data_IF_646511995493
#
_entry.id   IF_646511995493
#
_cell.length_a   1.000
_cell.length_b   1.000
_cell.length_c   1.000
_cell.angle_alpha   90.00
_cell.angle_beta   90.00
_cell.angle_gamma   90.00
#
_symmetry.space_group_name_H-M   'P 1'
#
loop_
_entity.id
_entity.type
_entity.pdbx_description
1 polymer ?
#
# COMPACT_ATOMS: atom_id res chain seq x y z
N UNK A 1 -11.89 -8.34 -19.51
CA UNK A 1 -10.91 -8.90 -20.00
C UNK A 1 -11.67 -10.42 -19.33
N UNK A 2 -12.04 -11.41 -20.20
CA UNK A 2 -12.32 -12.51 -20.15
C UNK A 2 -12.30 -13.32 -21.37
N UNK A 3 -10.80 -14.56 -21.30
CA UNK A 3 -10.44 -14.60 -22.38
C UNK A 3 -11.06 -15.84 -22.81
N UNK A 4 -12.43 -16.52 -22.35
CA UNK A 4 -12.97 -17.44 -22.24
C UNK A 4 -14.70 -17.16 -22.68
N UNK A 5 -14.99 -16.05 -22.54
CA UNK A 5 -16.33 -15.80 -22.39
C UNK A 5 -16.72 -15.75 -21.58
N UNK A 6 -15.94 -15.79 -20.57
CA UNK A 6 -16.58 -16.00 -18.89
C UNK A 6 -16.82 -14.81 -18.24
N UNK A 7 -18.34 -15.32 -17.32
CA UNK A 7 -19.39 -13.77 -16.88
C UNK A 7 -17.95 -13.45 -15.52
N UNK A 8 -18.21 -11.97 -15.57
CA UNK A 8 -17.80 -11.06 -14.74
C UNK A 8 -18.32 -10.78 -13.43
N UNK A 9 -18.09 -9.83 -12.25
CA UNK A 9 -18.17 -10.38 -11.15
C UNK A 9 -19.86 -9.77 -10.92
N UNK A 10 -20.16 -10.56 -10.25
CA UNK A 10 -21.71 -10.18 -9.72
C UNK A 10 -21.72 -10.27 -7.97
N UNK A 11 -22.67 -9.18 -7.67
CA UNK A 11 -22.47 -8.44 -6.28
C UNK A 11 -23.17 -9.93 -5.51
N UNK A 12 -23.51 -11.00 -6.20
CA UNK A 12 -24.90 -12.04 -5.11
C UNK A 12 -23.76 -13.55 -5.23
N UNK A 13 -22.41 -13.77 -5.53
CA UNK A 13 -21.78 -14.82 -5.47
C UNK A 13 -21.15 -15.73 -3.97
N UNK A 14 -22.02 -16.52 -3.79
CA UNK A 14 -21.61 -16.80 -2.01
C UNK A 14 -20.35 -17.69 -2.23
N UNK A 15 -19.80 -17.26 -1.27
CA UNK A 15 -18.38 -18.16 -0.89
C UNK A 15 -18.76 -19.29 -1.01
N UNK A 16 -17.57 -20.61 -1.07
CA UNK A 16 -17.41 -21.88 -1.45
C UNK A 16 -16.57 -22.36 -0.93
N UNK A 17 -16.58 -23.65 0.27
CA UNK A 17 -15.30 -23.99 0.77
C UNK A 17 -14.59 -24.69 -0.27
N UNK A 18 -13.66 -24.79 -0.13
CA UNK A 18 -12.24 -25.60 -0.69
C UNK A 18 -12.43 -26.96 -0.18
N UNK A 19 -12.57 -28.18 -1.87
CA UNK A 19 -12.67 -29.26 -1.72
C UNK A 19 -14.22 -29.92 -1.71
N UNK A 20 -15.54 -29.41 -0.65
CA UNK A 20 -16.83 -29.71 -0.58
C UNK A 20 -17.61 -28.80 -1.89
N UNK A 21 -17.63 -27.92 -2.05
CA UNK A 21 -18.17 -26.86 -2.90
C UNK A 21 -19.64 -26.53 -2.31
N UNK A 22 -19.36 -26.46 -0.80
CA UNK A 22 -20.37 -26.16 0.18
C UNK A 22 -20.92 -24.63 0.28
N UNK A 23 -21.66 -24.28 -0.53
CA UNK A 23 -21.69 -22.28 -0.16
C UNK A 23 -22.04 -22.23 1.11
N UNK A 24 -20.83 -21.05 1.46
CA UNK A 24 -21.16 -20.52 2.83
C UNK A 24 -22.14 -19.45 2.75
N UNK A 25 -22.52 -19.15 4.04
CA UNK A 25 -23.73 -17.41 4.05
C UNK A 25 -22.60 -16.42 3.89
N UNK A 26 -21.62 -16.29 3.04
CA UNK A 26 -21.18 -15.14 2.82
C UNK A 26 -20.77 -15.17 1.37
N UNK A 27 -20.59 -13.57 0.77
CA UNK A 27 -20.92 -13.12 -0.05
C UNK A 27 -19.40 -13.12 -0.67
N UNK A 28 -18.89 -13.34 -2.10
CA UNK A 28 -17.63 -12.92 -2.14
C UNK A 28 -17.14 -11.33 -2.93
N UNK A 29 -16.27 -10.90 -2.32
CA UNK A 29 -15.94 -9.23 -2.56
C UNK A 29 -15.95 -9.09 -3.98
N UNK A 30 -15.89 -8.29 -4.54
CA UNK A 30 -14.87 -8.01 -5.69
C UNK A 30 -13.88 -7.77 -5.66
N UNK A 31 -13.30 -7.93 -4.70
CA UNK A 31 -11.27 -7.66 -4.25
C UNK A 31 -11.24 -9.21 -4.31
N UNK A 32 -11.96 -9.73 -3.74
CA UNK A 32 -11.82 -11.58 -3.06
C UNK A 32 -11.73 -11.97 -4.58
N UNK A 33 -12.67 -11.96 -5.86
CA UNK A 33 -12.89 -11.94 -6.90
C UNK A 33 -11.80 -12.29 -8.00
N UNK A 34 -11.41 -10.68 -7.92
CA UNK A 34 -10.20 -10.32 -8.79
C UNK A 34 -8.94 -10.77 -8.27
N UNK A 35 -8.49 -10.53 -7.21
CA UNK A 35 -7.66 -11.28 -6.74
C UNK A 35 -7.18 -13.04 -6.81
N UNK A 36 -8.35 -13.15 -7.05
CA UNK A 36 -8.59 -15.04 -7.31
C UNK A 36 -8.05 -14.77 -8.98
N UNK A 37 -8.46 -13.91 -9.18
CA UNK A 37 -8.20 -13.96 -11.36
C UNK A 37 -6.63 -13.65 -11.37
N UNK A 38 -6.19 -13.10 -10.26
CA UNK A 38 -4.76 -12.34 -10.48
C UNK A 38 -3.98 -13.17 -9.89
N UNK A 39 -4.32 -14.63 -9.62
CA UNK A 39 -3.29 -15.37 -8.58
C UNK A 39 -2.78 -16.10 -9.87
N UNK A 40 -1.13 -16.37 -9.31
CA UNK A 40 -0.53 -17.46 -10.26
C UNK A 40 -0.46 -18.98 -9.56
N UNK A 41 -0.92 -19.82 -10.66
CA UNK A 41 -1.13 -20.89 -10.40
C UNK A 41 -0.22 -21.71 -11.56
N UNK A 42 -0.58 -23.33 -10.94
CA UNK A 42 -0.05 -23.95 -12.11
C UNK A 42 -0.63 -24.23 -13.23
N UNK A 43 -1.76 -24.04 -13.28
CA UNK A 43 -3.05 -23.79 -14.53
C UNK A 43 -2.14 -22.49 -14.95
N UNK A 44 -2.55 -22.52 -16.35
CA UNK A 44 -2.24 -21.36 -17.34
C UNK A 44 -2.93 -19.77 -16.78
N UNK A 45 -2.30 -19.00 -16.35
CA UNK A 45 -3.08 -17.45 -16.39
C UNK A 45 -3.30 -16.81 -17.46
N UNK A 46 -3.82 -17.15 -18.10
CA UNK A 46 -2.95 -16.01 -19.48
C UNK A 46 -3.17 -14.31 -19.25
N UNK A 47 -4.59 -14.37 -18.43
CA UNK A 47 -4.57 -13.00 -17.72
C UNK A 47 -3.44 -12.03 -17.43
N UNK A 48 -2.59 -12.67 -17.38
CA UNK A 48 -0.97 -12.01 -17.01
C UNK A 48 0.15 -11.87 -17.66
N UNK A 49 -0.07 -12.40 -18.85
CA UNK A 49 0.62 -12.15 -20.04
C UNK A 49 0.19 -11.24 -21.20
N UNK A 50 -1.06 -10.81 -20.87
CA UNK A 50 -1.26 -9.63 -21.88
C UNK A 50 -0.84 -8.16 -21.80
N UNK A 51 -0.02 -7.73 -20.68
CA UNK A 51 0.49 -6.27 -20.65
C UNK A 51 0.23 -5.00 -20.73
N UNK A 52 -0.27 -4.43 -21.80
CA UNK A 52 -0.82 -3.34 -21.56
C UNK A 52 -2.03 -3.33 -21.38
N UNK A 53 -2.85 -4.00 -21.63
CA UNK A 53 -4.23 -4.79 -21.47
C UNK A 53 -4.36 -5.50 -20.23
N UNK A 54 -3.54 -6.30 -19.36
CA UNK A 54 -3.45 -6.57 -18.26
C UNK A 54 -3.58 -5.07 -17.31
N UNK A 55 -3.01 -3.94 -17.99
CA UNK A 55 -3.29 -2.81 -17.11
C UNK A 55 -4.33 -2.26 -17.11
N UNK A 56 -4.73 -1.87 -18.08
CA UNK A 56 -6.27 -1.47 -18.53
C UNK A 56 -7.25 -2.16 -17.56
N UNK A 57 -7.34 -4.02 -17.90
CA UNK A 57 -8.15 -4.69 -16.68
C UNK A 57 -7.64 -4.35 -15.35
N UNK A 58 -6.69 -4.36 -14.92
CA UNK A 58 -5.76 -4.19 -13.31
C UNK A 58 -6.68 -2.68 -12.88
N UNK A 59 -6.65 -1.25 -13.58
CA UNK A 59 -7.53 -0.45 -13.24
C UNK A 59 -9.18 -0.61 -13.47
N UNK A 60 -9.88 -0.82 -14.13
CA UNK A 60 -10.69 -1.00 -14.42
C UNK A 60 -11.57 -1.97 -13.76
N UNK A 61 -10.53 -3.32 -13.13
CA UNK A 61 -10.92 -4.00 -12.11
C UNK A 61 -11.25 -3.18 -10.51
N UNK A 62 -10.06 -2.44 -9.87
CA UNK A 62 -10.07 -1.64 -9.30
C UNK A 62 -10.96 -0.54 -8.97
N UNK A 63 -11.36 -0.17 -10.36
CA UNK A 63 -12.48 1.19 -9.92
C UNK A 63 -13.55 0.48 -9.58
N UNK A 64 -14.13 -0.82 -9.95
CA UNK A 64 -15.26 -2.05 -9.21
C UNK A 64 -14.75 -1.59 -7.96
N UNK A 65 -13.96 -2.44 -7.46
CA UNK A 65 -13.51 -2.55 -6.07
C UNK A 65 -13.62 -1.23 -5.35
N UNK A 66 -13.40 -0.04 -6.08
CA UNK A 66 -13.52 1.01 -5.24
C UNK A 66 -15.00 1.87 -4.96
N UNK A 67 -15.43 1.47 -6.01
CA UNK A 67 -17.06 1.88 -6.32
C UNK A 67 -17.87 0.58 -5.29
N UNK A 68 -17.84 -0.18 -4.89
CA UNK A 68 -18.22 -1.35 -4.10
C UNK A 68 -17.59 -0.74 -2.70
N UNK A 69 -16.13 -0.28 -2.20
CA UNK A 69 -16.06 -0.20 -1.18
C UNK A 69 -16.87 1.91 -0.83
N UNK A 70 -17.41 2.02 -2.01
CA UNK A 70 -17.69 3.29 -1.75
C UNK A 70 -19.23 3.74 -1.58
N UNK A 71 -20.22 2.28 -2.25
CA UNK A 71 -21.67 2.07 -1.96
C UNK A 71 -21.71 1.65 -0.43
N UNK A 72 -20.58 0.36 -0.23
CA UNK A 72 -20.62 0.09 1.15
C UNK A 72 -20.59 1.28 2.45
N UNK A 73 -19.55 2.27 2.50
CA UNK A 73 -19.53 3.59 3.53
C UNK A 73 -20.88 4.53 2.96
N UNK A 74 -21.17 4.37 1.97
CA UNK A 74 -22.49 5.43 1.79
C UNK A 74 -23.94 4.74 2.27
N UNK A 75 -24.07 3.51 2.19
CA UNK A 75 -25.25 2.91 2.67
C UNK A 75 -24.97 2.44 4.23
N UNK A 76 -23.96 2.53 4.76
CA UNK A 76 -23.19 2.09 6.30
C UNK A 76 -22.87 2.98 7.35
N UNK A 77 -23.39 4.64 6.24
CA UNK A 77 -22.64 5.52 7.58
C UNK A 77 -23.41 5.54 9.23
N UNK A 78 -24.57 5.16 9.37
CA UNK A 78 -24.80 4.88 10.73
C UNK A 78 -24.16 3.80 11.33
N UNK A 79 -23.85 2.69 10.54
CA UNK A 79 -22.84 1.78 11.71
C UNK A 79 -21.52 2.17 11.89
N UNK A 80 -21.08 2.87 10.85
CA UNK A 80 -19.94 3.69 10.99
C UNK A 80 -19.36 5.27 11.79
N UNK A 81 -20.36 5.21 12.36
CA UNK A 81 -21.17 6.15 13.71
C UNK A 81 -20.53 8.03 12.78
N UNK A 82 -20.89 8.15 11.72
CA UNK A 82 -20.36 8.99 11.19
C UNK A 82 -21.25 10.12 11.86
N UNK A 83 -22.20 10.19 12.59
CA UNK A 83 -23.17 11.28 13.03
C UNK A 83 -22.14 12.11 14.59
N UNK A 84 -21.11 10.77 15.23
CA UNK A 84 -20.28 11.54 16.10
C UNK A 84 -19.31 12.17 15.32
N UNK A 85 -19.38 12.30 13.92
CA UNK A 85 -18.15 13.48 13.22
C UNK A 85 -18.72 14.67 12.97
N UNK A 86 -20.37 15.30 12.83
CA UNK A 86 -20.74 16.10 12.47
C UNK A 86 -20.52 16.97 13.53
N UNK A 87 -20.65 16.85 14.57
CA UNK A 87 -20.58 18.36 15.58
C UNK A 87 -18.94 18.97 14.94
N UNK A 88 -18.12 17.63 14.79
CA UNK A 88 -16.61 18.51 14.36
C UNK A 88 -16.57 19.10 13.17
N UNK A 89 -17.30 18.95 12.53
CA UNK A 89 -17.76 19.64 11.13
C UNK A 89 -18.64 21.23 11.14
N UNK A 90 -19.06 21.00 11.86
CA UNK A 90 -20.88 21.79 12.37
C UNK A 90 -19.55 23.02 12.88
N UNK A 91 -18.44 22.75 13.75
CA UNK A 91 -17.67 23.89 14.27
C UNK A 91 -16.65 24.51 13.14
N UNK A 92 -16.49 23.82 12.03
CA UNK A 92 -15.60 24.12 10.70
C UNK A 92 -16.74 24.91 9.53
N UNK A 93 -17.71 24.85 9.51
CA UNK A 93 -18.41 25.04 7.95
C UNK A 93 -19.32 25.75 8.67
N UNK A 94 -19.54 26.61 9.45
CA UNK A 94 -20.51 27.78 9.44
C UNK A 94 -20.60 28.83 8.65
N UNK A 95 -19.97 28.27 7.16
CA UNK A 95 -20.13 29.56 5.83
C UNK A 95 -20.68 28.80 4.84
N UNK A 96 -22.08 27.74 4.68
CA UNK A 96 -22.82 27.25 3.13
C UNK A 96 -23.92 26.97 3.25
N UNK A 97 -24.62 27.57 2.80
CA UNK A 97 -26.26 27.96 2.25
C UNK A 97 -26.89 26.27 2.37
N UNK A 98 -27.92 26.02 2.99
CA UNK A 98 -27.72 24.28 3.49
C UNK A 98 -29.11 23.85 2.39
N UNK A 99 -29.27 24.73 1.23
CA UNK A 99 -30.17 24.60 0.14
C UNK A 99 -29.42 23.98 -1.11
N UNK A 100 -28.18 23.36 -0.89
CA UNK A 100 -27.51 23.16 -2.11
C UNK A 100 -26.86 21.50 -1.56
N UNK A 101 -27.05 21.00 -1.00
CA UNK A 101 -26.54 20.09 -0.36
C UNK A 101 -27.50 18.57 -0.47
N UNK A 102 -26.55 17.65 -1.78
CA UNK A 102 -26.64 16.47 -1.76
C UNK A 102 -26.39 15.95 -0.28
N UNK A 103 -27.26 14.58 -0.03
CA UNK A 103 -27.21 13.33 0.85
C UNK A 103 -25.14 13.65 1.13
N UNK A 104 -25.23 14.32 2.10
CA UNK A 104 -23.52 13.95 2.81
C UNK A 104 -23.09 12.98 2.92
N UNK A 105 -21.99 11.86 2.32
CA UNK A 105 -21.17 10.64 2.68
C UNK A 105 -20.15 11.25 3.33
N UNK A 106 -19.97 11.32 4.88
CA UNK A 106 -18.13 11.28 5.44
C UNK A 106 -18.01 9.61 5.21
N UNK A 107 -16.72 9.92 4.55
CA UNK A 107 -15.35 9.13 4.23
C UNK A 107 -14.40 8.60 5.40
N UNK A 108 -14.41 7.07 6.57
CA UNK A 108 -13.92 7.22 7.10
C UNK A 108 -12.16 7.48 6.94
N UNK A 109 -11.37 7.58 8.32
CA UNK A 109 -9.85 8.38 7.92
C UNK A 109 -9.25 6.95 7.44
N UNK A 110 -10.02 5.41 7.63
CA UNK A 110 -9.30 4.38 7.05
C UNK A 110 -9.84 4.07 5.44
N UNK A 111 -10.49 5.27 4.62
CA UNK A 111 -10.36 5.40 3.17
C UNK A 111 -8.94 5.73 2.51
N UNK A 112 -8.19 4.97 1.90
CA UNK A 112 -6.96 5.99 1.58
C UNK A 112 -6.76 6.89 0.47
N UNK A 113 -6.58 7.50 1.17
CA UNK A 113 -6.62 8.65 -0.23
C UNK A 113 -7.21 9.98 0.24
N UNK A 114 -8.48 9.55 1.03
CA UNK A 114 -9.63 10.61 1.50
C UNK A 114 -8.55 11.67 2.14
N UNK A 115 -9.29 12.98 2.17
CA UNK A 115 -8.77 14.49 3.12
C UNK A 115 -8.29 13.94 4.55
N UNK A 116 -9.41 12.90 5.14
CA UNK A 116 -9.40 12.53 6.45
C UNK A 116 -8.28 11.36 6.47
N UNK A 117 -8.13 11.13 5.80
CA UNK A 117 -6.99 9.46 5.91
C UNK A 117 -5.37 10.11 5.63
N UNK A 118 -5.33 11.77 4.90
CA UNK A 118 -4.30 11.88 4.98
C UNK A 118 -4.01 13.02 5.96
N UNK A 119 -4.78 14.07 6.66
CA UNK A 119 -5.33 14.92 7.63
C UNK A 119 -4.66 13.86 8.67
N UNK A 120 -4.58 12.57 9.21
CA UNK A 120 -4.74 11.73 9.97
C UNK A 120 -2.95 11.70 9.82
N UNK A 121 -2.87 10.83 8.93
CA UNK A 121 -1.52 10.44 8.50
C UNK A 121 -0.61 11.60 9.05
N UNK A 122 -0.56 13.06 8.84
CA UNK A 122 -0.32 13.70 9.28
C UNK A 122 -0.16 14.40 10.59
N UNK A 123 -1.19 14.33 11.06
CA UNK A 123 -1.09 14.22 12.51
C UNK A 123 -0.19 13.73 13.30
N UNK A 124 -0.77 12.07 13.16
CA UNK A 124 0.24 11.22 13.45
C UNK A 124 2.12 11.64 13.26
N UNK A 125 2.41 11.73 12.19
CA UNK A 125 3.53 12.80 12.17
C UNK A 125 4.00 13.60 13.09
N UNK A 126 3.20 14.43 12.69
CA UNK A 126 3.48 16.00 14.14
C UNK A 126 3.78 15.13 15.08
N UNK A 127 2.54 14.45 15.59
CA UNK A 127 3.02 13.67 16.92
C UNK A 127 4.03 13.11 17.01
N UNK A 128 4.78 12.39 16.31
CA UNK A 128 6.25 11.74 16.41
C UNK A 128 7.15 12.74 16.59
N UNK A 129 7.01 14.12 16.07
CA UNK A 129 8.11 14.87 15.32
C UNK A 129 7.89 15.91 17.05
N UNK A 130 6.59 16.28 17.44
CA UNK A 130 6.40 16.80 19.07
C UNK A 130 7.09 15.89 20.30
N UNK A 131 7.08 14.79 20.22
CA UNK A 131 7.46 14.03 21.34
C UNK A 131 8.74 13.12 21.24
N UNK A 132 9.19 12.93 20.68
CA UNK A 132 10.41 12.34 19.88
C UNK A 132 11.55 13.62 19.35
N UNK A 133 11.46 14.79 18.97
CA UNK A 133 12.15 15.67 18.14
C UNK A 133 12.01 15.36 16.38
N UNK A 134 13.69 15.80 16.15
CA UNK A 134 14.18 15.66 14.61
C UNK A 134 14.50 13.90 14.71
N UNK A 135 13.64 13.49 13.63
CA UNK A 135 14.55 11.73 13.72
C UNK A 135 16.01 11.68 13.75
N UNK A 136 16.38 10.90 14.14
CA UNK A 136 17.58 10.19 14.33
C UNK A 136 18.16 9.91 12.72
N UNK A 137 17.17 9.37 11.70
CA UNK A 137 18.04 8.76 10.31
C UNK A 137 16.63 9.38 9.59
N UNK A 138 17.19 9.87 8.28
CA UNK A 138 15.91 9.70 6.82
C UNK A 138 16.73 8.63 5.87
N UNK A 139 15.97 7.58 5.69
CA UNK A 139 16.12 6.90 4.49
C UNK A 139 15.24 6.59 3.47
N UNK A 140 16.06 6.84 2.51
CA UNK A 140 15.36 6.73 1.24
C UNK A 140 16.03 5.23 0.69
N UNK A 141 14.65 4.41 0.92
CA UNK A 141 14.09 3.06 0.64
C UNK A 141 14.19 2.62 -1.09
N UNK A 142 14.87 2.15 -2.18
CA UNK A 142 14.52 2.70 -3.71
C UNK A 142 14.31 1.28 -4.49
N UNK A 143 13.26 0.92 -4.80
CA UNK A 143 12.73 -0.18 -5.75
C UNK A 143 14.34 -1.05 -6.37
N UNK A 144 14.92 -2.08 -6.45
CA UNK A 144 16.09 -1.89 -7.18
C UNK A 144 15.05 -3.57 -8.29
N UNK A 145 14.88 -2.86 -9.98
CA UNK A 145 14.41 -4.00 -10.81
C UNK A 145 15.29 -4.96 -11.47
N UNK A 146 16.26 -4.75 -11.33
CA UNK A 146 17.37 -6.12 -11.27
C UNK A 146 17.56 -7.15 -10.39
N UNK A 147 16.34 -7.55 -9.62
CA UNK A 147 16.37 -8.02 -8.29
C UNK A 147 16.48 -9.75 -8.85
N UNK A 148 16.96 -10.65 -8.52
CA UNK A 148 16.56 -12.23 -9.21
C UNK A 148 15.09 -12.83 -9.02
N UNK A 149 14.14 -11.83 -8.48
CA UNK A 149 12.86 -12.04 -7.90
C UNK A 149 12.44 -11.77 -9.02
N UNK A 150 12.57 -10.22 -9.66
CA UNK A 150 11.83 -9.95 -10.58
C UNK A 150 12.31 -11.13 -12.07
N UNK A 151 13.55 -10.99 -12.32
CA UNK A 151 14.03 -12.23 -13.38
C UNK A 151 14.15 -13.53 -13.40
N UNK A 152 13.39 -13.76 -12.36
CA UNK A 152 12.21 -15.26 -11.94
C UNK A 152 11.18 -15.37 -12.39
N UNK A 153 10.06 -14.63 -12.47
CA UNK A 153 8.72 -14.03 -12.54
C UNK A 153 8.23 -13.53 -13.22
N UNK A 154 9.03 -12.85 -14.05
CA UNK A 154 8.53 -12.04 -15.52
C UNK A 154 8.77 -12.94 -16.25
N UNK A 155 7.43 -13.20 -17.56
CA UNK A 155 7.40 -14.30 -18.86
C UNK A 155 8.55 -13.64 -19.69
N UNK A 156 8.53 -14.97 -20.77
CA UNK A 156 9.50 -14.59 -21.93
C UNK A 156 8.39 -13.29 -22.99
N UNK A 157 9.70 -12.38 -23.41
CA UNK A 157 9.00 -11.30 -24.02
C UNK A 157 8.41 -10.18 -23.06
N UNK A 158 7.95 -10.42 -21.71
CA UNK A 158 7.27 -9.17 -20.93
C UNK A 158 8.58 -8.40 -20.42
N UNK A 159 8.58 -6.97 -20.36
CA UNK A 159 9.22 -6.46 -19.51
C UNK A 159 9.31 -6.20 -18.17
N UNK A 160 10.11 -5.33 -17.22
CA UNK A 160 9.63 -5.28 -16.07
C UNK A 160 8.21 -4.83 -15.94
N UNK A 161 8.05 -3.63 -16.49
CA UNK A 161 7.05 -2.37 -16.38
C UNK A 161 5.70 -3.11 -17.07
N UNK A 162 5.95 -4.32 -17.47
CA UNK A 162 4.81 -5.10 -17.96
C UNK A 162 4.26 -5.60 -16.42
N UNK A 163 4.63 -5.61 -15.77
CA UNK A 163 4.24 -6.17 -14.42
C UNK A 163 4.49 -5.59 -13.42
N UNK A 164 3.67 -4.40 -13.32
CA UNK A 164 3.39 -3.79 -12.31
C UNK A 164 3.07 -4.05 -10.93
N UNK A 165 2.47 -5.45 -10.98
CA UNK A 165 1.64 -6.11 -10.27
C UNK A 165 3.17 -7.29 -9.03
N UNK A 166 4.08 -7.54 -10.22
CA UNK A 166 5.21 -7.81 -9.31
C UNK A 166 6.12 -7.07 -8.69
N UNK A 167 6.02 -5.62 -9.47
CA UNK A 167 7.30 -4.72 -8.83
C UNK A 167 6.63 -4.61 -7.56
N UNK A 168 5.00 -4.52 -7.63
CA UNK A 168 4.37 -3.86 -6.28
C UNK A 168 4.68 -5.24 -4.99
N UNK A 169 4.46 -6.10 -5.46
CA UNK A 169 4.71 -7.52 -4.61
C UNK A 169 5.75 -7.13 -3.91
N UNK A 170 6.86 -8.05 -4.54
CA UNK A 170 8.35 -7.75 -4.58
C UNK A 170 8.72 -6.48 -3.95
N UNK A 171 8.15 -5.37 -3.84
CA UNK A 171 8.93 -4.01 -3.44
C UNK A 171 8.17 -3.83 -1.67
N UNK A 172 7.07 -4.53 -1.69
CA UNK A 172 6.15 -4.58 -0.76
C UNK A 172 6.68 -5.64 0.81
N UNK A 173 7.17 -6.74 0.22
CA UNK A 173 7.83 -8.11 0.73
C UNK A 173 9.53 -7.44 0.89
N UNK A 174 9.96 -7.57 0.28
CA UNK A 174 11.45 -6.38 0.20
C UNK A 174 11.92 -5.54 1.48
N UNK A 175 10.35 -4.78 1.48
CA UNK A 175 10.06 -3.37 2.32
C UNK A 175 9.85 -3.69 3.97
N UNK A 176 9.16 -4.73 4.22
CA UNK A 176 8.83 -5.46 5.03
C UNK A 176 9.83 -5.96 5.96
N UNK A 177 10.56 -6.91 5.42
CA UNK A 177 12.14 -7.53 5.47
C UNK A 177 12.83 -6.95 5.90
N UNK A 178 13.41 -5.28 5.45
CA UNK A 178 14.25 -4.24 5.38
C UNK A 178 13.61 -3.76 6.53
N UNK A 179 12.49 -2.92 6.85
CA UNK A 179 11.37 -2.74 8.08
C UNK A 179 11.73 -3.70 8.96
N UNK A 180 12.22 -4.92 9.24
CA UNK A 180 12.28 -5.94 10.51
C UNK A 180 13.83 -5.77 10.46
N UNK A 181 14.75 -5.56 10.07
CA UNK A 181 16.15 -5.14 10.03
C UNK A 181 16.24 -3.90 10.64
N UNK A 182 15.61 -3.06 10.63
CA UNK A 182 15.79 -1.41 10.93
C UNK A 182 15.48 -1.63 12.23
N UNK A 183 13.93 -2.50 12.87
CA UNK A 183 13.18 -2.23 13.69
C UNK A 183 13.62 -3.35 15.12
N UNK A 184 13.75 -4.36 14.31
CA UNK A 184 13.72 -5.57 15.12
C UNK A 184 15.56 -6.00 15.39
N UNK A 185 16.01 -5.98 14.03
CA UNK A 185 17.34 -6.50 14.31
C UNK A 185 18.24 -4.96 14.60
N UNK A 186 17.73 -3.86 14.89
CA UNK A 186 18.42 -2.37 16.00
C UNK A 186 19.56 -2.60 14.99
N UNK A 187 20.19 -2.66 13.81
CA UNK A 187 21.54 -2.47 13.14
C UNK A 187 21.69 -0.61 13.40
N UNK A 188 21.03 0.23 13.76
CA UNK A 188 21.27 1.09 14.25
C UNK A 188 20.98 1.59 15.53
N UNK A 189 20.81 0.81 16.40
CA UNK A 189 20.43 0.53 17.73
C UNK A 189 18.67 0.80 17.78
N UNK A 190 18.67 0.63 19.18
CA UNK A 190 17.07 0.91 19.70
C UNK A 190 16.46 1.83 19.04
N UNK A 191 15.26 0.96 18.20
CA UNK A 191 13.74 2.43 17.37
C UNK A 191 13.16 2.38 18.95
N UNK A 192 12.65 3.86 18.62
CA UNK A 192 11.76 4.51 19.70
C UNK A 192 10.70 4.36 18.92
N UNK A 193 10.60 5.32 17.91
CA UNK A 193 9.78 5.78 16.96
C UNK A 193 9.93 5.13 15.26
N UNK A 194 9.33 4.87 14.61
CA UNK A 194 9.33 5.07 13.04
C UNK A 194 8.37 5.60 12.12
N UNK A 195 8.45 6.13 11.18
CA UNK A 195 6.90 6.15 10.54
C UNK A 195 7.76 6.04 8.87
N UNK A 196 6.67 5.24 7.98
CA UNK A 196 7.14 5.70 7.06
C UNK A 196 5.82 5.66 5.45
N UNK A 197 6.64 6.58 4.55
CA UNK A 197 5.43 6.72 3.64
C UNK A 197 6.25 5.52 2.34
N UNK A 198 5.04 5.41 1.58
CA UNK A 198 5.21 5.14 -0.18
C UNK A 198 4.84 5.75 -0.90
N UNK A 199 5.80 5.82 -1.81
CA UNK A 199 5.85 6.69 -3.40
C UNK A 199 5.44 6.12 -4.68
N UNK A 200 4.71 6.34 -5.37
CA UNK A 200 4.43 5.55 -6.64
C UNK A 200 4.62 6.92 -7.20
N UNK A 201 5.91 7.11 -8.33
CA UNK A 201 6.19 8.45 -8.98
C UNK A 201 5.98 7.53 -10.58
N UNK A 202 4.81 8.13 -11.43
CA UNK A 202 4.27 7.75 -12.67
C UNK A 202 5.17 7.47 -13.66
N UNK A 203 6.60 7.72 -13.42
CA UNK A 203 7.93 7.09 -14.36
C UNK A 203 8.94 6.22 -13.63
N UNK A 204 8.90 6.29 -12.10
CA UNK A 204 9.74 5.54 -11.38
C UNK A 204 9.44 4.47 -10.36
N UNK A 205 10.41 3.66 -10.66
CA UNK A 205 10.27 2.81 -9.21
C UNK A 205 9.11 3.23 -8.00
N UNK A 206 8.89 2.22 -7.42
CA UNK A 206 8.26 2.74 -5.83
C UNK A 206 9.37 3.00 -5.27
N UNK A 207 9.58 4.29 -4.44
CA UNK A 207 10.16 4.08 -3.16
C UNK A 207 9.54 4.55 -1.79
N UNK A 208 10.27 4.53 -0.75
CA UNK A 208 9.72 4.85 0.72
C UNK A 208 10.42 5.45 1.59
N UNK A 209 9.96 6.45 1.85
CA UNK A 209 11.00 7.70 2.28
C UNK A 209 10.56 6.79 4.17
N UNK A 210 11.25 6.61 4.79
CA UNK A 210 11.45 6.13 6.45
C UNK A 210 12.22 7.04 7.47
N UNK A 211 11.58 7.49 8.12
CA UNK A 211 11.60 8.14 9.44
C UNK A 211 12.21 7.45 10.44
N UNK A 212 13.21 7.46 11.30
CA UNK A 212 13.39 6.47 12.33
C UNK A 212 14.16 7.88 13.48
N UNK A 213 13.55 7.69 14.65
CA UNK A 213 13.92 7.64 16.00
C UNK A 213 14.35 6.74 16.91
N UNK A 214 15.86 6.88 17.11
CA UNK A 214 16.78 6.41 18.21
C UNK A 214 16.27 6.52 19.33
N UNK A 215 16.80 5.32 20.50
CA UNK A 215 16.52 5.62 22.02
C UNK A 215 17.80 6.50 22.43
N UNK A 216 18.68 6.06 21.50
CA UNK A 216 20.11 6.64 21.36
C UNK A 216 20.37 7.17 20.57
N UNK A 217 20.66 8.73 20.32
CA UNK A 217 21.27 9.11 19.14
C UNK A 217 22.61 8.72 18.51
N UNK A 218 22.57 8.97 17.36
CA UNK A 218 24.01 8.37 16.82
C UNK A 218 25.01 9.72 16.85
N UNK A 219 26.48 9.15 17.33
CA UNK A 219 27.16 10.14 17.36
C UNK A 219 27.68 10.83 15.71
N UNK A 220 28.09 11.94 15.76
CA UNK A 220 28.30 12.43 14.25
C UNK A 220 29.54 11.38 13.51
N UNK A 221 30.20 11.07 14.26
CA UNK A 221 31.45 10.09 13.53
C UNK A 221 30.90 8.74 13.12
N UNK A 222 29.77 8.32 13.72
CA UNK A 222 29.35 7.09 13.95
C UNK A 222 28.54 6.98 12.43
N UNK A 223 28.08 8.49 11.97
CA UNK A 223 27.00 8.04 10.89
C UNK A 223 28.13 8.17 9.43
N UNK A 224 29.26 8.96 9.68
CA UNK A 224 29.80 8.86 8.51
C UNK A 224 30.29 7.72 8.18
N UNK A 225 30.36 6.33 9.03
CA UNK A 225 30.69 5.20 8.57
C UNK A 225 28.97 4.56 7.95
N UNK A 226 28.62 5.22 7.94
CA UNK A 226 27.07 4.87 6.76
C UNK A 226 26.95 5.65 5.49
N UNK A 227 27.13 6.88 5.63
CA UNK A 227 26.88 7.92 4.50
C UNK A 227 27.14 7.59 3.11
N UNK A 228 27.84 6.54 2.65
CA UNK A 228 28.31 6.10 1.26
C UNK A 228 27.83 4.56 1.18
N UNK A 229 26.56 3.83 2.04
CA UNK A 229 26.81 2.07 1.78
C UNK A 229 25.63 2.19 1.12
N UNK A 230 25.65 2.05 -0.13
CA UNK A 230 24.77 0.74 -0.94
C UNK A 230 25.15 -0.61 0.67
N UNK A 231 24.03 -0.62 1.69
CA UNK A 231 24.08 -1.62 2.43
C UNK A 231 24.01 -3.15 2.00
N UNK A 232 25.50 -3.42 1.56
CA UNK A 232 25.94 -4.51 0.53
C UNK A 232 25.60 -5.63 0.84
N UNK A 233 25.66 -5.64 2.02
CA UNK A 233 26.53 -7.40 2.85
C UNK A 233 25.71 -7.47 4.29
N UNK A 234 24.80 -7.38 4.54
CA UNK A 234 23.95 -7.50 5.87
C UNK A 234 22.98 -9.08 5.65
N UNK A 235 22.75 -8.83 4.52
CA UNK A 235 21.96 -10.19 4.22
C UNK A 235 21.98 -10.39 2.26
N UNK A 236 22.00 -11.68 1.99
CA UNK A 236 22.41 -11.87 0.89
C UNK A 236 21.36 -11.27 -0.59
N UNK A 237 21.28 -10.36 -0.21
CA UNK A 237 20.62 -9.19 -1.50
C UNK A 237 21.76 -8.21 -1.53
N UNK A 238 22.14 -8.18 -3.08
CA UNK A 238 22.99 -7.63 -3.85
C UNK A 238 22.25 -6.32 -4.42
N UNK A 239 22.64 -5.07 -4.10
CA UNK A 239 22.11 -3.96 -4.33
C UNK A 239 21.08 -3.82 -3.88
N UNK A 240 21.37 -2.38 -2.85
CA UNK A 240 20.06 -1.21 -2.60
C UNK A 240 20.94 -0.13 -2.46
N UNK A 241 19.98 0.68 -3.31
CA UNK A 241 21.10 2.07 -2.71
C UNK A 241 20.37 2.60 -1.73
N UNK A 242 20.91 3.24 -0.50
CA UNK A 242 20.03 3.93 0.66
C UNK A 242 20.38 4.90 0.35
N UNK A 243 19.53 5.99 0.83
CA UNK A 243 19.85 7.42 1.05
C UNK A 243 19.78 7.80 2.62
N UNK A 244 20.90 7.75 3.14
CA UNK A 244 20.55 8.64 4.19
C UNK A 244 20.88 9.96 4.38
N UNK A 245 19.99 10.83 4.33
CA UNK A 245 20.51 12.18 4.07
C UNK A 245 19.88 12.42 6.05
N UNK A 246 20.82 13.54 6.47
CA UNK A 246 20.90 13.81 7.97
C UNK A 246 19.72 15.42 7.91
#
# INVERSE_FOLDING_TARGET
MFPRGEDGYGINFNQVEPETYNQINKTVSAMSFYAYRLMVRSTENRSLNYRRLLHQYLFDMYAKIEAERLLFIRLNQKKLRVDEYIHLKDAITNDSDPANHGKLVILPSTFTGCPRNKHEYAQDAITYVRHGGTPSLFITYTFNPNCKEMAQNVTNGQSKTDRHDLVARIFRQKLIKFMNVLIKGQVFGSVKYWLYSIEWQKHRFPHSHILIWLTNTLRPNEINDFNYAEILNLIEYKKFVMLILI
#
